data_IF_329473179565
#
_entry.id   IF_329473179565
#
_cell.length_a   1.000
_cell.length_b   1.000
_cell.length_c   1.000
_cell.angle_alpha   90.00
_cell.angle_beta   90.00
_cell.angle_gamma   90.00
#
_symmetry.space_group_name_H-M   'P 1'
#
loop_
_entity.id
_entity.type
_entity.pdbx_description
1 polymer ?
#
# COMPACT_ATOMS: atom_id res chain seq x y z
N UNK A 1 -11.77 10.99 6.67
CA UNK A 1 -10.33 10.00 6.71
C UNK A 1 -9.64 9.57 5.60
N UNK A 2 -8.49 9.80 6.00
CA UNK A 2 -7.63 10.04 5.05
C UNK A 2 -6.82 8.78 4.71
N UNK A 3 -6.53 8.01 3.68
CA UNK A 3 -6.08 6.87 3.36
C UNK A 3 -4.90 6.58 2.87
N UNK A 4 -3.64 6.16 3.20
CA UNK A 4 -2.45 5.73 2.20
C UNK A 4 -2.06 4.41 2.17
N UNK A 5 -2.14 3.81 1.07
CA UNK A 5 -1.53 1.96 0.87
C UNK A 5 -0.21 2.18 0.62
N UNK A 6 0.50 1.57 1.73
CA UNK A 6 2.19 1.15 1.58
C UNK A 6 2.07 -0.39 1.12
N UNK A 7 3.18 0.15 0.27
CA UNK A 7 3.83 -1.26 -0.52
C UNK A 7 4.88 -1.35 -0.40
N UNK A 8 5.43 -2.64 0.09
CA UNK A 8 6.86 -3.33 0.02
C UNK A 8 6.97 -4.20 -1.37
N UNK A 9 8.00 -3.82 -2.07
CA UNK A 9 8.13 -4.50 -3.11
C UNK A 9 8.99 -5.82 -2.72
N UNK A 10 8.18 -7.02 -3.42
CA UNK A 10 8.71 -7.98 -2.92
C UNK A 10 9.69 -9.03 -4.35
N UNK A 11 11.21 -9.21 -3.68
CA UNK A 11 11.95 -10.44 -4.72
C UNK A 11 11.48 -11.61 -3.95
N UNK A 12 10.78 -12.59 -4.52
CA UNK A 12 10.39 -13.66 -4.18
C UNK A 12 9.40 -14.02 -3.20
N UNK A 13 8.64 -14.35 -3.56
CA UNK A 13 7.27 -15.23 -2.96
C UNK A 13 6.40 -14.27 -2.33
N UNK A 14 5.25 -14.08 -2.84
CA UNK A 14 3.88 -14.03 -1.88
C UNK A 14 3.68 -13.14 -1.12
N UNK A 15 2.74 -12.33 -1.85
CA UNK A 15 1.94 -11.68 -0.74
C UNK A 15 0.95 -10.36 -0.43
N UNK A 16 2.02 -9.05 -1.27
CA UNK A 16 0.95 -7.84 -2.18
C UNK A 16 1.39 -8.63 -3.22
N UNK A 17 0.63 -8.58 -4.22
CA UNK A 17 0.98 -9.28 -5.57
C UNK A 17 0.39 -7.77 -6.33
N UNK A 18 1.36 -6.97 -6.24
CA UNK A 18 0.95 -6.04 -8.09
C UNK A 18 1.31 -6.94 -8.80
N UNK A 19 0.33 -7.30 -9.50
CA UNK A 19 0.24 -7.95 -10.77
C UNK A 19 -0.31 -6.45 -11.47
N UNK A 20 1.22 -6.46 -12.61
CA UNK A 20 0.79 -5.69 -14.00
C UNK A 20 -0.22 -7.04 -13.97
N UNK A 21 -1.81 -6.42 -13.98
CA UNK A 21 -2.62 -7.45 -14.83
C UNK A 21 -2.78 -7.10 -16.24
N UNK A 22 -2.67 -6.28 -16.41
CA UNK A 22 -2.86 -5.60 -18.05
C UNK A 22 -1.66 -4.19 -18.40
N UNK A 23 -0.34 -4.58 -19.08
CA UNK A 23 0.62 -3.43 -19.44
C UNK A 23 -0.52 -2.10 -20.38
N UNK A 24 -1.41 -3.02 -21.34
CA UNK A 24 -1.84 -1.49 -21.39
C UNK A 24 -3.59 -1.48 -21.33
N UNK A 25 -4.60 -0.39 -21.16
CA UNK A 25 -3.54 0.22 -19.75
C UNK A 25 -3.11 -0.36 -18.47
N UNK A 26 -2.36 0.09 -17.87
CA UNK A 26 -1.50 -0.34 -16.75
C UNK A 26 -2.70 -0.34 -15.60
N UNK A 27 -2.38 -1.56 -14.94
CA UNK A 27 -3.45 -2.23 -13.97
C UNK A 27 -2.63 -2.80 -12.71
N UNK A 28 -3.32 -2.63 -11.74
CA UNK A 28 -2.53 -2.78 -10.44
C UNK A 28 -3.57 -3.75 -9.79
N UNK A 29 -3.20 -4.40 -9.27
CA UNK A 29 -4.42 -5.25 -7.66
C UNK A 29 -3.90 -5.18 -6.48
N UNK A 30 -4.48 -4.95 -5.95
CA UNK A 30 -4.14 -4.89 -4.10
C UNK A 30 -5.13 -5.81 -3.51
N UNK A 31 -4.47 -7.01 -2.46
CA UNK A 31 -5.43 -7.29 -1.66
C UNK A 31 -5.61 -6.64 -0.25
N UNK A 32 -6.69 -6.74 0.11
CA UNK A 32 -7.09 -5.84 1.14
C UNK A 32 -7.72 -6.61 2.41
N UNK A 33 -7.73 -6.91 3.59
CA UNK A 33 -9.02 -7.81 4.16
C UNK A 33 -9.89 -7.11 4.61
N UNK A 34 -10.87 -7.64 4.25
CA UNK A 34 -12.41 -6.95 4.70
C UNK A 34 -12.55 -6.44 6.13
N UNK A 35 -11.81 -6.45 7.33
CA UNK A 35 -12.19 -5.72 8.49
C UNK A 35 -11.35 -4.67 8.34
N UNK A 36 -10.23 -4.80 7.52
CA UNK A 36 -9.80 -3.17 7.33
C UNK A 36 -10.68 -1.80 6.88
N UNK A 37 -10.59 -1.37 7.61
CA UNK A 37 -11.27 0.43 7.31
C UNK A 37 -10.94 1.07 5.55
N UNK A 38 -9.60 0.45 5.48
CA UNK A 38 -8.69 0.72 3.95
C UNK A 38 -10.17 0.04 2.81
N UNK A 39 -10.72 -1.54 3.15
CA UNK A 39 -11.27 -1.91 2.15
C UNK A 39 -12.89 -0.95 1.60
N UNK A 40 -13.15 -0.52 2.80
CA UNK A 40 -14.45 0.59 2.78
C UNK A 40 -14.11 1.73 2.32
N UNK A 41 -13.07 2.60 2.22
CA UNK A 41 -12.62 3.37 1.92
C UNK A 41 -11.98 3.78 0.46
N UNK A 42 -11.35 2.60 -0.02
CA UNK A 42 -11.18 2.44 -1.18
C UNK A 42 -12.56 1.94 -2.01
N UNK A 43 -13.54 0.97 -1.51
CA UNK A 43 -14.78 1.13 -2.46
C UNK A 43 -15.94 2.74 -2.53
N UNK A 44 -15.56 3.32 -1.14
CA UNK A 44 -16.44 4.85 -1.25
C UNK A 44 -15.64 5.70 -2.16
N UNK A 45 -14.52 5.70 -2.21
CA UNK A 45 -13.81 6.70 -2.84
C UNK A 45 -13.43 6.62 -4.16
N UNK A 46 -13.59 5.26 -4.36
CA UNK A 46 -13.37 4.80 -6.08
C UNK A 46 -12.14 4.84 -6.55
N UNK A 47 -10.59 5.39 -5.91
CA UNK A 47 -9.68 5.02 -5.97
C UNK A 47 -8.62 4.91 -4.96
N UNK A 48 -7.42 4.56 -5.30
CA UNK A 48 -6.57 4.51 -4.19
C UNK A 48 -4.76 4.59 -4.38
N UNK A 49 -4.56 5.51 -3.63
CA UNK A 49 -2.77 5.64 -3.73
C UNK A 49 -1.87 4.37 -3.28
N UNK A 50 -0.50 4.40 -4.35
CA UNK A 50 0.33 2.67 -3.96
C UNK A 50 1.39 3.85 -3.60
N UNK A 51 2.38 4.05 -2.40
CA UNK A 51 3.63 4.60 -2.28
C UNK A 51 4.61 3.40 -2.45
N UNK A 52 5.84 2.90 -3.12
CA UNK A 52 6.57 2.08 -2.27
C UNK A 52 7.40 2.75 -2.00
N UNK A 53 7.82 2.30 -0.51
CA UNK A 53 8.42 2.68 0.44
C UNK A 53 9.99 2.27 0.45
N UNK A 54 10.81 2.64 0.65
CA UNK A 54 12.22 3.13 0.62
C UNK A 54 12.68 2.09 1.67
N UNK A 55 14.40 1.92 1.89
CA UNK A 55 14.97 1.14 3.16
C UNK A 55 15.50 2.06 4.15
N UNK A 56 14.98 3.56 3.38
CA UNK A 56 15.25 4.40 4.78
C UNK A 56 13.97 4.80 6.03
N UNK A 57 13.14 3.94 5.90
CA UNK A 57 11.80 3.60 6.31
C UNK A 57 11.89 2.69 7.54
N UNK A 58 11.81 3.30 8.82
CA UNK A 58 12.02 2.58 10.30
C UNK A 58 10.85 2.10 10.72
N UNK A 59 10.87 1.17 11.72
CA UNK A 59 10.06 0.39 11.67
C UNK A 59 8.97 1.06 12.69
N UNK A 60 9.23 2.78 13.45
CA UNK A 60 8.01 3.57 13.70
C UNK A 60 7.44 3.68 12.43
N UNK A 61 8.00 4.35 11.55
CA UNK A 61 7.06 4.34 10.01
C UNK A 61 6.30 3.58 9.56
N UNK A 62 6.66 2.27 9.53
CA UNK A 62 6.09 1.10 8.98
C UNK A 62 5.15 0.59 10.04
N UNK A 63 5.45 0.40 11.43
CA UNK A 63 4.17 0.43 12.43
C UNK A 63 3.37 1.27 12.75
N UNK A 64 3.28 3.04 12.16
CA UNK A 64 2.55 3.73 12.04
C UNK A 64 1.34 3.19 10.61
N UNK A 65 1.76 3.02 10.02
CA UNK A 65 1.12 2.75 8.19
C UNK A 65 0.47 1.98 8.68
N UNK A 66 1.67 0.34 9.36
CA UNK A 66 1.21 -0.86 8.38
C UNK A 66 0.12 -1.70 9.65
N UNK A 67 0.33 -1.27 11.01
CA UNK A 67 -0.40 -2.00 12.13
C UNK A 67 -1.44 -1.64 12.94
N UNK A 68 -1.46 -0.29 12.98
CA UNK A 68 -2.62 0.62 13.35
C UNK A 68 -4.11 0.83 12.69
N UNK A 69 -4.75 0.75 12.99
CA UNK A 69 -5.83 1.06 12.77
C UNK A 69 -6.41 3.08 12.33
N UNK A 70 -6.95 3.12 11.42
CA UNK A 70 -7.20 4.74 11.07
C UNK A 70 -8.17 5.26 11.50
N UNK A 71 -9.13 4.21 12.18
CA UNK A 71 -10.39 4.76 12.92
C UNK A 71 -10.19 5.50 14.29
N UNK A 72 -8.87 5.03 14.90
CA UNK A 72 -8.77 5.47 16.13
C UNK A 72 -7.53 6.63 16.08
N UNK A 73 -7.06 6.22 14.61
CA UNK A 73 -5.19 7.30 15.11
C UNK A 73 -5.15 8.00 13.69
N UNK A 74 -4.93 9.29 13.58
CA UNK A 74 -4.68 10.11 12.66
C UNK A 74 -3.21 9.41 12.14
N UNK A 75 -2.90 8.74 11.16
CA UNK A 75 -1.92 8.27 10.64
C UNK A 75 -0.99 9.42 9.97
N UNK A 76 -1.42 10.12 9.48
CA UNK A 76 -1.09 11.28 8.71
C UNK A 76 -0.36 12.41 9.39
N UNK A 77 -0.48 12.76 10.63
CA UNK A 77 -0.43 14.28 11.78
C UNK A 77 1.11 14.03 11.83
N UNK A 78 1.76 13.37 12.02
CA UNK A 78 4.02 13.43 11.75
C UNK A 78 4.64 14.21 10.36
N UNK A 79 3.59 13.89 9.80
CA UNK A 79 4.22 13.56 8.15
C UNK A 79 3.85 14.69 6.77
N UNK A 80 4.65 15.08 6.44
CA UNK A 80 3.71 15.95 5.13
C UNK A 80 2.93 15.48 4.02
N UNK A 81 2.24 15.65 3.84
CA UNK A 81 0.75 14.84 2.84
C UNK A 81 0.35 15.95 1.86
N UNK A 82 0.84 15.21 1.05
CA UNK A 82 0.44 15.63 -0.80
C UNK A 82 -1.06 14.92 -1.32
N UNK A 83 -1.69 15.27 -2.14
CA UNK A 83 -2.17 14.67 -2.56
C UNK A 83 -2.50 14.62 -4.14
N UNK A 84 -3.14 13.32 -4.46
CA UNK A 84 -2.83 12.90 -6.07
C UNK A 84 -3.82 13.55 -6.97
N UNK A 85 -3.60 13.46 -8.17
CA UNK A 85 -4.69 14.19 -8.81
C UNK A 85 -6.53 13.38 -8.57
N UNK A 86 -6.11 12.43 -8.46
CA UNK A 86 -7.47 11.71 -8.05
C UNK A 86 -8.05 11.87 -6.39
N UNK A 87 -7.43 13.27 -5.43
CA UNK A 87 -7.46 13.37 -4.65
C UNK A 87 -7.22 12.28 -3.25
N UNK A 88 -6.07 11.24 -3.63
CA UNK A 88 -5.93 10.43 -2.69
C UNK A 88 -4.77 11.01 -1.84
N UNK A 89 -4.55 11.18 -1.02
CA UNK A 89 -3.63 11.48 0.28
C UNK A 89 -2.07 10.23 0.27
N UNK A 90 -0.66 10.79 0.03
CA UNK A 90 0.30 10.03 0.57
C UNK A 90 1.26 10.63 1.13
N UNK A 91 1.94 10.15 1.62
CA UNK A 91 3.22 10.82 2.47
C UNK A 91 4.56 10.41 1.34
N UNK A 92 5.03 11.71 1.19
CA UNK A 92 6.46 11.46 0.15
C UNK A 92 7.89 11.13 0.59
N UNK A 93 7.69 11.18 2.30
CA UNK A 93 8.95 10.80 2.66
C UNK A 93 9.05 9.39 2.90
N UNK A 94 10.29 8.51 2.84
CA UNK A 94 10.63 7.37 2.73
C UNK A 94 9.80 6.61 1.33
N UNK A 95 9.79 7.71 0.60
CA UNK A 95 9.11 6.94 -0.78
C UNK A 95 9.65 6.94 -1.95
N UNK A 96 9.55 5.72 -2.91
CA UNK A 96 10.59 5.72 -4.12
C UNK A 96 9.56 6.05 -5.28
N UNK A 97 8.85 5.93 -5.31
CA UNK A 97 7.45 5.84 -5.93
C UNK A 97 6.05 5.60 -5.49
N UNK A 98 5.27 6.82 -6.29
CA UNK A 98 3.62 6.48 -6.19
C UNK A 98 3.16 6.22 -7.20
N UNK A 99 1.72 5.88 -7.44
CA UNK A 99 1.07 5.18 -8.43
C UNK A 99 -0.45 5.86 -7.90
N UNK A 100 -1.06 6.24 -8.67
CA UNK A 100 -2.41 6.71 -8.39
C UNK A 100 -3.22 6.28 -8.87
N UNK A 101 -4.63 5.27 -8.75
CA UNK A 101 -5.14 4.57 -9.81
C UNK A 101 -6.81 4.76 -9.01
N UNK A 102 -7.77 4.82 -10.06
CA UNK A 102 -9.02 4.14 -10.09
C UNK A 102 -9.41 3.37 -10.19
N UNK A 103 -10.23 2.91 -9.36
CA UNK A 103 -10.81 1.55 -8.97
C UNK A 103 -11.28 1.17 -10.14
N UNK A 104 -11.46 0.16 -11.18
CA UNK A 104 -12.25 -0.75 -11.93
C UNK A 104 -12.86 -2.10 -11.32
N UNK A 105 -12.30 -2.94 -10.82
CA UNK A 105 -13.06 -4.10 -10.44
C UNK A 105 -12.48 -3.82 -8.97
N UNK A 106 -13.71 -4.72 -8.03
CA UNK A 106 -13.06 -5.27 -6.83
C UNK A 106 -13.92 -6.74 -6.47
N UNK A 107 -12.91 -8.03 -6.65
CA UNK A 107 -13.50 -9.37 -6.76
C UNK A 107 -13.06 -10.12 -4.63
N UNK A 108 -14.16 -10.70 -4.67
CA UNK A 108 -14.23 -10.94 -3.57
C UNK A 108 -13.53 -12.64 -3.29
N UNK A 109 -12.43 -12.64 -2.49
CA UNK A 109 -11.83 -13.72 -2.22
C UNK A 109 -11.58 -14.32 -0.88
N UNK A 110 -13.03 -14.02 -0.30
CA UNK A 110 -12.94 -14.60 1.26
C UNK A 110 -12.81 -13.96 2.15
N UNK A 111 -11.82 -14.04 2.81
CA UNK A 111 -11.11 -13.17 3.84
C UNK A 111 -10.66 -11.64 3.27
N UNK A 112 -10.69 -12.00 2.03
CA UNK A 112 -9.72 -10.64 1.62
C UNK A 112 -10.76 -9.87 0.72
N UNK A 113 -10.64 -8.39 0.08
CA UNK A 113 -10.90 -8.01 -1.40
C UNK A 113 -10.16 -7.72 -2.27
N UNK A 114 -9.96 -8.36 -3.50
CA UNK A 114 -8.83 -7.42 -4.28
C UNK A 114 -9.18 -6.47 -5.30
N UNK A 115 -8.83 -5.67 -5.03
CA UNK A 115 -8.78 -4.32 -5.90
C UNK A 115 -8.56 -4.66 -6.96
N UNK A 116 -9.00 -3.68 -8.03
CA UNK A 116 -8.00 -3.73 -9.33
C UNK A 116 -8.08 -2.59 -9.85
N UNK A 117 -6.89 -1.73 -9.79
CA UNK A 117 -6.92 -0.09 -10.27
C UNK A 117 -6.05 -0.29 -11.51
N UNK A 118 -6.53 0.94 -12.16
CA UNK A 118 -5.64 1.37 -13.43
C UNK A 118 -5.23 2.64 -13.14
N UNK A 119 -4.05 2.61 -13.71
CA UNK A 119 -2.83 3.71 -13.12
C UNK A 119 -3.22 4.73 -13.76
N UNK A 120 -3.60 5.61 -13.67
CA UNK A 120 -3.90 7.22 -14.11
C UNK A 120 -2.81 7.90 -14.20
N UNK A 121 -1.93 7.93 -13.31
CA UNK A 121 -0.44 8.37 -12.89
C UNK A 121 0.65 7.73 -11.98
N UNK A 122 1.22 8.02 -12.19
CA UNK A 122 2.85 7.38 -11.78
C UNK A 122 3.67 7.97 -11.26
N UNK A 123 4.38 8.31 -10.57
CA UNK A 123 5.93 9.45 -9.95
C UNK A 123 7.06 8.96 -9.56
N UNK A 124 7.92 8.96 -9.93
CA UNK A 124 9.30 8.53 -9.04
C UNK A 124 9.34 9.67 -8.38
N UNK A 125 9.75 9.51 -6.68
CA UNK A 125 9.56 10.22 -5.82
C UNK A 125 10.67 10.01 -5.19
N UNK A 126 12.09 9.34 -5.00
CA UNK A 126 13.00 9.50 -4.93
C UNK A 126 13.96 8.26 -5.72
N UNK A 127 15.37 8.48 -5.81
CA UNK A 127 16.01 7.45 -5.79
C UNK A 127 16.52 6.33 -5.10
N UNK A 128 16.43 6.05 -4.16
CA UNK A 128 16.61 5.36 -3.60
C UNK A 128 16.10 3.98 -2.97
N UNK A 129 16.84 2.94 -2.47
CA UNK A 129 16.56 1.73 -2.77
C UNK A 129 15.39 1.02 -2.51
N UNK A 130 13.84 0.38 -2.89
CA UNK A 130 13.00 0.42 -2.32
C UNK A 130 13.10 -0.93 -1.30
N UNK A 131 12.23 -1.05 -0.32
CA UNK A 131 12.04 -1.47 0.68
C UNK A 131 11.61 -3.24 0.60
N UNK A 132 12.15 -3.81 0.52
CA UNK A 132 11.64 -5.10 -0.10
C UNK A 132 11.09 -6.17 1.28
N UNK A 133 10.45 -6.73 1.09
CA UNK A 133 10.03 -7.92 2.39
C UNK A 133 11.06 -8.77 3.08
N UNK A 134 11.92 -9.42 2.05
CA UNK A 134 13.10 -9.85 2.48
C UNK A 134 14.14 -9.05 3.40
N UNK A 135 14.38 -7.57 3.28
CA UNK A 135 15.10 -6.36 3.65
C UNK A 135 14.47 -6.14 5.64
N UNK A 136 12.72 -6.15 5.27
CA UNK A 136 12.12 -6.29 6.68
C UNK A 136 12.79 -7.15 7.56
N UNK A 137 11.65 -8.59 6.65
CA UNK A 137 12.35 -9.89 7.40
C UNK A 137 13.47 -9.79 7.88
N UNK A 138 14.83 -9.63 7.23
CA UNK A 138 16.22 -10.43 7.60
C UNK A 138 17.13 -9.26 8.08
N UNK A 139 16.98 -7.74 7.79
CA UNK A 139 17.51 -7.10 8.25
C UNK A 139 16.83 -5.79 9.47
N UNK A 140 15.29 -5.32 9.31
CA UNK A 140 14.52 -4.93 9.94
C UNK A 140 14.19 -5.53 11.13
N UNK A 141 14.05 -7.10 10.80
CA UNK A 141 13.85 -8.00 11.96
C UNK A 141 11.92 -7.88 12.19
N UNK A 142 11.28 -7.21 10.83
CA UNK A 142 10.00 -7.49 11.48
C UNK A 142 8.99 -8.58 11.17
N UNK A 143 7.87 -9.00 11.65
CA UNK A 143 7.18 -9.78 11.82
C UNK A 143 5.62 -9.33 11.16
N UNK A 144 5.48 -10.79 9.77
CA UNK A 144 3.80 -10.61 9.64
C UNK A 144 3.26 -10.49 10.44
N UNK A 145 1.92 -9.64 10.72
CA UNK A 145 0.67 -9.51 10.54
C UNK A 145 -0.72 -10.75 10.99
N UNK A 146 -0.83 -10.89 12.06
CA UNK A 146 -2.28 -12.35 12.17
C UNK A 146 -3.13 -11.68 10.56
N UNK A 147 -3.18 -10.83 11.02
CA UNK A 147 -4.40 -10.18 9.69
C UNK A 147 -3.49 -9.88 7.90
N UNK A 148 -2.41 -10.12 7.94
CA UNK A 148 -1.67 -10.07 6.72
C UNK A 148 -2.41 -11.30 6.18
N UNK A 149 -2.37 -11.07 4.34
CA UNK A 149 -2.78 -12.34 3.54
C UNK A 149 -1.11 -13.30 3.49
N UNK A 150 -0.64 -12.88 3.80
CA UNK A 150 0.73 -13.53 3.78
C UNK A 150 1.13 -14.05 5.23
N UNK A 151 0.07 -14.20 6.09
CA UNK A 151 0.44 -14.89 7.88
C UNK A 151 0.93 -16.44 7.54
N UNK A 152 1.26 -16.99 7.74
CA UNK A 152 1.51 -18.26 8.03
C UNK A 152 1.55 -19.08 9.64
N UNK A 153 0.61 -18.95 10.23
CA UNK A 153 0.77 -19.07 11.76
C UNK A 153 1.60 -19.95 12.43
#
# INVERSE_FOLDING_TARGET
VRFALFLFTAYHLFWILWVCASPIPPRISVSVNKENVTAGVIETAKAFALTVIDQTADMLYIGNFGFRTSSDYDKFAKYETRETALGMPYVPEHATALFSCRLIDTVDVGTHLLFIGEVEDAERLSDETPLTYDYYHKVLKGKTPPKASSYQG
#
